data_IF_699663449015
#
_entry.id   IF_699663449015
#
_cell.length_a   1.000
_cell.length_b   1.000
_cell.length_c   1.000
_cell.angle_alpha   90.00
_cell.angle_beta   90.00
_cell.angle_gamma   90.00
#
_symmetry.space_group_name_H-M   'P 1'
#
loop_
_entity.id
_entity.type
_entity.pdbx_description
1 polymer ?
#
# COMPACT_ATOMS: atom_id res chain seq x y z
N UNK A 1 -3.06 -13.52 -3.23
CA UNK A 1 -4.26 -13.09 -3.37
C UNK A 1 -4.41 -11.73 -3.22
N UNK A 2 -4.63 -10.65 -4.36
CA UNK A 2 -4.75 -9.47 -4.11
C UNK A 2 -5.29 -8.92 -2.63
N UNK A 3 -5.20 -8.49 -1.70
CA UNK A 3 -5.77 -8.06 -0.29
C UNK A 3 -6.83 -6.58 -0.72
N UNK A 4 -6.19 -6.15 -1.99
CA UNK A 4 -7.05 -4.58 -2.31
C UNK A 4 -8.37 -5.24 -3.68
N UNK A 5 -8.02 -5.70 -3.54
CA UNK A 5 -9.19 -6.13 -4.70
C UNK A 5 -10.46 -6.91 -4.07
N UNK A 6 -11.89 -6.23 -4.59
CA UNK A 6 -12.86 -6.85 -4.60
C UNK A 6 -13.16 -8.14 -5.19
N UNK A 7 -12.86 -8.37 -6.10
CA UNK A 7 -12.57 -9.75 -7.35
C UNK A 7 -11.38 -10.48 -6.90
N UNK A 8 -10.85 -11.04 -5.97
CA UNK A 8 -9.11 -11.51 -5.77
C UNK A 8 -9.31 -12.53 -6.90
N UNK A 9 -8.82 -12.63 -7.91
CA UNK A 9 -8.66 -13.96 -8.78
C UNK A 9 -7.33 -13.94 -8.24
N UNK A 10 -6.43 -15.21 -8.54
CA UNK A 10 -5.27 -15.41 -7.55
C UNK A 10 -4.35 -14.59 -8.90
N UNK A 11 -3.62 -14.28 -8.74
CA UNK A 11 -2.30 -13.78 -9.59
C UNK A 11 -1.00 -14.33 -8.98
N UNK A 12 -1.22 -15.08 -10.01
CA UNK A 12 0.18 -15.89 -9.97
C UNK A 12 1.15 -14.88 -11.18
N UNK A 13 1.51 -13.96 -10.68
CA UNK A 13 2.77 -12.97 -11.43
C UNK A 13 3.91 -12.50 -10.64
N UNK A 14 4.95 -12.19 -12.23
CA UNK A 14 5.86 -11.44 -11.23
C UNK A 14 5.54 -10.45 -10.45
N UNK A 15 6.72 -9.71 -10.04
CA UNK A 15 6.94 -8.69 -9.11
C UNK A 15 6.36 -7.84 -10.09
N UNK A 16 6.76 -7.02 -11.26
CA UNK A 16 6.51 -6.64 -12.35
C UNK A 16 5.04 -6.36 -12.78
N UNK A 17 4.41 -7.19 -12.82
CA UNK A 17 3.05 -7.61 -12.90
C UNK A 17 2.17 -7.21 -11.69
N UNK A 18 2.94 -7.60 -10.76
CA UNK A 18 2.08 -6.72 -9.30
C UNK A 18 2.74 -5.52 -9.02
N UNK A 19 3.46 -5.30 -9.53
CA UNK A 19 3.81 -3.30 -9.62
C UNK A 19 2.42 -2.54 -10.16
N UNK A 20 2.59 -3.16 -11.59
CA UNK A 20 1.52 -2.59 -12.82
C UNK A 20 0.24 -2.75 -12.17
N UNK A 21 -0.47 -3.90 -10.87
CA UNK A 21 -1.70 -4.17 -10.76
C UNK A 21 -1.86 -3.03 -9.56
N UNK A 22 -0.71 -3.09 -8.75
CA UNK A 22 -1.36 -2.48 -7.33
C UNK A 22 -1.32 -1.10 -7.63
N UNK A 23 -0.28 -0.77 -8.77
CA UNK A 23 -0.67 0.93 -9.49
C UNK A 23 -2.09 1.73 -9.75
N UNK A 24 -2.65 0.24 -9.70
CA UNK A 24 -4.62 0.95 -9.47
C UNK A 24 -5.15 0.77 -8.42
N UNK A 25 -4.87 0.53 -6.99
CA UNK A 25 -4.98 0.02 -6.10
C UNK A 25 -4.73 1.07 -5.25
N UNK A 26 -3.84 2.36 -5.24
CA UNK A 26 -3.30 3.36 -4.60
C UNK A 26 -4.24 3.77 -3.46
N UNK A 27 -5.56 4.07 -3.41
CA UNK A 27 -6.40 4.45 -2.69
C UNK A 27 -6.26 3.18 -1.83
N UNK A 28 -7.16 2.14 -1.71
CA UNK A 28 -7.05 1.31 -0.79
C UNK A 28 -5.58 0.95 -0.20
N UNK A 29 -4.66 0.72 -0.39
CA UNK A 29 -3.47 0.27 -0.14
C UNK A 29 -3.29 1.68 0.80
N UNK A 30 -3.80 2.99 0.71
CA UNK A 30 -3.75 4.08 2.07
C UNK A 30 -4.68 3.84 3.03
N UNK A 31 -6.03 3.20 2.61
CA UNK A 31 -6.83 2.83 3.58
C UNK A 31 -6.74 1.72 4.52
N UNK A 32 -5.60 0.95 4.08
CA UNK A 32 -5.34 -0.48 4.83
C UNK A 32 -4.00 0.45 5.86
N UNK A 33 -3.23 1.39 4.72
CA UNK A 33 -1.96 1.79 5.76
C UNK A 33 -2.70 2.15 7.14
N UNK A 34 -3.83 3.47 6.72
CA UNK A 34 -4.28 3.92 7.88
C UNK A 34 -5.81 3.29 8.65
N UNK A 35 -5.72 2.34 8.54
CA UNK A 35 -6.06 1.39 9.17
C UNK A 35 -5.36 0.16 10.21
N UNK A 36 -4.30 0.22 9.87
CA UNK A 36 -3.28 -0.70 10.67
C UNK A 36 -1.81 0.05 11.36
N UNK A 37 -2.01 1.34 11.06
CA UNK A 37 -0.76 2.14 11.50
C UNK A 37 -1.98 3.50 12.29
N UNK A 38 -1.13 4.73 13.37
CA UNK A 38 -1.30 5.10 13.67
C UNK A 38 -0.28 6.60 13.38
N UNK A 39 0.60 5.91 12.51
CA UNK A 39 2.07 6.89 12.47
C UNK A 39 2.24 6.33 11.24
N UNK A 40 3.48 7.56 10.15
CA UNK A 40 3.45 7.30 9.11
C UNK A 40 4.19 5.85 8.67
N UNK A 41 3.92 5.03 8.19
CA UNK A 41 5.46 3.71 8.06
C UNK A 41 6.39 4.02 6.67
N UNK A 42 6.04 5.42 6.23
CA UNK A 42 6.72 5.67 5.02
C UNK A 42 8.10 6.73 5.50
N UNK A 43 7.53 7.61 6.49
CA UNK A 43 8.22 8.72 7.25
C UNK A 43 9.60 7.94 7.92
N UNK A 44 10.75 8.32 7.64
CA UNK A 44 11.63 8.19 8.48
C UNK A 44 11.67 8.44 10.01
N UNK A 45 10.70 9.38 10.10
CA UNK A 45 10.52 9.72 11.60
C UNK A 45 8.94 9.79 11.68
N UNK A 46 8.08 8.87 12.55
CA UNK A 46 7.00 8.43 13.18
C UNK A 46 6.30 9.88 13.03
N UNK A 47 5.76 10.50 11.98
CA UNK A 47 4.67 11.31 12.29
C UNK A 47 3.00 10.79 13.06
N UNK A 48 3.10 11.17 14.08
CA UNK A 48 1.49 10.85 14.59
C UNK A 48 0.44 11.33 13.74
N UNK A 49 -0.82 10.68 13.31
CA UNK A 49 -1.51 11.40 12.55
C UNK A 49 -2.58 11.36 13.58
N UNK A 50 -3.63 13.02 13.53
CA UNK A 50 -4.50 13.18 14.78
C UNK A 50 -5.36 12.00 14.38
N UNK A 51 -6.27 12.13 13.11
CA UNK A 51 -7.27 11.12 12.66
C UNK A 51 -6.68 10.22 10.77
N UNK A 52 -7.58 9.24 10.80
CA UNK A 52 -7.36 8.80 9.64
C UNK A 52 -7.47 9.36 8.42
N UNK A 53 -8.24 10.79 8.62
CA UNK A 53 -8.67 11.06 7.54
C UNK A 53 -6.99 12.50 7.62
N UNK A 54 -6.84 12.46 8.32
CA UNK A 54 -5.12 13.17 8.51
C UNK A 54 -4.16 12.23 8.00
N UNK A 55 -4.26 10.79 8.17
CA UNK A 55 -3.31 10.12 8.05
C UNK A 55 -3.96 9.89 5.98
N UNK A 56 -4.12 9.66 5.84
CA UNK A 56 -4.72 9.42 4.31
C UNK A 56 -4.23 10.34 3.79
N UNK A 57 -4.34 11.58 4.24
CA UNK A 57 -4.39 13.33 3.41
C UNK A 57 -2.81 13.11 3.33
N UNK A 58 -1.55 12.98 4.57
CA UNK A 58 -0.65 12.60 4.40
C UNK A 58 -0.31 11.59 3.37
N UNK A 59 -0.64 10.53 3.45
CA UNK A 59 0.26 9.74 2.39
C UNK A 59 -0.38 9.91 0.95
N UNK A 60 -1.30 10.68 0.63
CA UNK A 60 -1.84 10.89 -0.91
C UNK A 60 -0.66 12.46 -1.07
N UNK A 61 0.06 12.90 -0.12
CA UNK A 61 0.48 14.67 -0.53
C UNK A 61 1.80 14.54 0.02
N UNK A 62 2.47 13.70 0.54
CA UNK A 62 3.57 13.39 1.47
C UNK A 62 4.35 12.41 0.49
N UNK A 63 3.81 11.39 0.00
CA UNK A 63 4.91 10.25 -0.46
C UNK A 63 4.72 9.87 -1.97
N UNK A 64 5.42 9.76 -2.21
CA UNK A 64 4.90 9.21 -4.08
C UNK A 64 4.31 8.50 -3.99
N UNK A 65 3.70 7.56 -5.31
CA UNK A 65 2.85 6.56 -6.08
C UNK A 65 3.68 5.68 -5.93
N UNK A 66 5.07 5.64 -6.18
CA UNK A 66 6.19 4.66 -6.22
C UNK A 66 5.71 3.61 -4.62
N UNK A 67 6.22 4.82 -3.45
CA UNK A 67 6.74 4.31 -2.07
C UNK A 67 5.66 3.89 -2.01
N UNK A 68 4.59 4.00 -1.88
CA UNK A 68 3.48 3.69 -1.40
C UNK A 68 3.09 2.18 -1.72
N UNK A 69 3.28 2.14 -3.25
CA UNK A 69 3.51 0.35 -3.83
C UNK A 69 4.56 -0.59 -3.44
N UNK A 70 5.58 0.12 -3.33
CA UNK A 70 6.77 -0.83 -3.26
C UNK A 70 6.59 -1.19 -1.53
N UNK A 71 5.69 -0.51 -0.36
CA UNK A 71 5.62 -0.41 0.69
C UNK A 71 4.52 -1.87 0.87
N UNK A 72 3.21 -2.23 -0.35
CA UNK A 72 2.54 -3.10 0.01
C UNK A 72 3.30 -4.07 -0.83
N UNK A 73 4.27 -4.34 -1.78
CA UNK A 73 4.58 -5.25 -2.23
C UNK A 73 5.83 -6.26 -1.25
N UNK A 74 6.28 -5.13 -0.71
CA UNK A 74 7.16 -5.78 0.50
C UNK A 74 6.41 -6.54 1.57
N UNK A 75 5.17 -6.07 1.94
CA UNK A 75 4.17 -7.51 2.38
C UNK A 75 3.31 -8.55 1.78
N UNK A 76 3.84 -8.48 0.66
CA UNK A 76 2.75 -9.63 -0.59
C UNK A 76 4.04 -10.21 -0.56
N UNK A 77 5.13 -10.12 -0.21
CA UNK A 77 6.43 -11.05 -0.92
C UNK A 77 6.85 -12.28 -0.66
N UNK A 78 5.86 -13.06 0.11
CA UNK A 78 5.43 -14.56 -0.02
C UNK A 78 4.47 -14.90 -0.91
N UNK A 79 3.53 -14.13 -1.90
CA UNK A 79 2.49 -14.49 -2.20
C UNK A 79 3.18 -14.21 -3.90
N UNK A 80 4.41 -13.80 -4.07
CA UNK A 80 5.09 -13.34 -5.68
C UNK A 80 5.49 -14.90 -5.69
N UNK A 81 5.36 -15.11 -6.65
CA UNK A 81 6.00 -16.32 -7.44
C UNK A 81 7.22 -15.88 -8.09
N UNK A 82 8.40 -16.11 -7.40
CA UNK A 82 9.60 -16.10 -7.66
C UNK A 82 10.15 -16.95 -9.58
#
# INVERSE_FOLDING_TARGET
MCPYCDNSKQITATRTSWQIHLAGHREEIIKHLTDISESCELCAYAEMSANKKHAASHYRWSHQKHEIIEWALSKLDREIIV
#
